data_IF_057095211023
#
_entry.id   IF_057095211023
#
_cell.length_a   1.000
_cell.length_b   1.000
_cell.length_c   1.000
_cell.angle_alpha   90.00
_cell.angle_beta   90.00
_cell.angle_gamma   90.00
#
_symmetry.space_group_name_H-M   'P 1'
#
loop_
_entity.id
_entity.type
_entity.pdbx_description
1 polymer ?
#
# COMPACT_ATOMS: atom_id res chain seq x y z
N UNK A 1 -43.00 41.20 -22.44
CA UNK A 1 -42.67 40.24 -23.45
C UNK A 1 -41.56 39.71 -22.56
N UNK A 2 -41.98 38.40 -23.50
CA UNK A 2 -42.10 36.99 -22.99
C UNK A 2 -40.26 36.45 -22.31
N UNK A 3 -40.24 36.26 -21.29
CA UNK A 3 -39.13 35.75 -20.91
C UNK A 3 -38.89 34.00 -20.95
N UNK A 4 -38.08 33.82 -21.95
CA UNK A 4 -38.01 31.65 -22.13
C UNK A 4 -36.32 31.95 -21.10
N UNK A 5 -36.87 30.74 -20.03
CA UNK A 5 -36.03 30.39 -19.35
C UNK A 5 -35.41 29.17 -20.34
N UNK A 6 -34.65 29.19 -20.57
CA UNK A 6 -33.77 28.35 -21.24
C UNK A 6 -33.04 27.11 -20.31
N UNK A 7 -33.79 26.23 -20.06
CA UNK A 7 -32.64 25.68 -19.19
C UNK A 7 -31.80 24.75 -19.85
N UNK A 8 -30.50 24.80 -19.66
CA UNK A 8 -29.74 24.32 -20.15
C UNK A 8 -29.11 23.14 -19.43
N UNK A 9 -29.76 21.91 -19.86
CA UNK A 9 -29.14 20.38 -18.98
C UNK A 9 -27.77 20.09 -19.36
N UNK A 10 -26.88 21.28 -18.52
CA UNK A 10 -25.05 20.29 -18.36
C UNK A 10 -25.22 19.23 -18.31
N UNK A 11 -25.07 18.37 -19.07
CA UNK A 11 -24.78 16.60 -18.74
C UNK A 11 -22.96 16.45 -18.53
N UNK A 12 -22.86 16.94 -17.15
CA UNK A 12 -21.11 16.72 -16.96
C UNK A 12 -21.00 15.39 -17.25
N UNK A 13 -20.38 15.25 -18.55
CA UNK A 13 -19.66 13.79 -18.49
C UNK A 13 -18.44 13.69 -17.42
N UNK A 14 -18.74 12.99 -16.51
CA UNK A 14 -18.39 11.80 -15.57
C UNK A 14 -17.08 11.30 -16.19
N UNK A 15 -15.72 11.80 -16.54
CA UNK A 15 -14.93 10.90 -16.85
C UNK A 15 -14.32 10.46 -15.52
N UNK A 16 -15.03 9.15 -15.41
CA UNK A 16 -14.58 8.42 -14.80
C UNK A 16 -13.41 7.11 -15.16
N UNK A 17 -12.09 7.90 -14.83
CA UNK A 17 -10.82 7.55 -15.47
C UNK A 17 -10.76 6.15 -14.16
N UNK A 18 -11.04 4.56 -14.88
CA UNK A 18 -10.80 3.10 -14.32
C UNK A 18 -8.88 3.36 -14.01
N UNK A 19 -8.46 3.62 -13.27
CA UNK A 19 -7.19 3.34 -13.08
C UNK A 19 -6.72 2.11 -13.24
N UNK A 20 -5.84 1.67 -14.54
CA UNK A 20 -5.20 0.11 -14.76
C UNK A 20 -4.55 -0.27 -13.29
N UNK A 21 -4.66 -1.31 -13.08
CA UNK A 21 -4.94 -2.22 -11.60
C UNK A 21 -3.00 -2.80 -12.68
N UNK A 22 -2.06 -2.96 -11.70
CA UNK A 22 -0.98 -3.62 -12.06
C UNK A 22 0.02 -3.02 -13.18
N UNK A 23 -0.69 -1.88 -13.19
CA UNK A 23 -0.10 -1.27 -14.35
C UNK A 23 2.09 -1.25 -14.30
N UNK A 24 2.41 -1.57 -15.58
CA UNK A 24 3.84 -1.80 -15.68
C UNK A 24 4.64 -0.70 -16.61
N UNK A 25 5.63 -0.70 -16.54
CA UNK A 25 5.83 0.53 -17.53
C UNK A 25 7.70 0.46 -17.12
N UNK A 26 8.49 0.98 -18.51
CA UNK A 26 9.69 0.91 -18.39
C UNK A 26 10.46 2.00 -17.85
N UNK A 27 10.89 1.97 -16.69
CA UNK A 27 11.52 3.20 -15.41
C UNK A 27 12.74 3.33 -16.41
N UNK A 28 13.37 4.64 -16.76
CA UNK A 28 14.56 5.19 -17.73
C UNK A 28 15.54 5.02 -16.29
N UNK A 29 15.01 5.85 -15.22
CA UNK A 29 15.88 5.82 -13.64
C UNK A 29 16.33 4.63 -13.87
N UNK A 30 15.74 3.70 -13.73
CA UNK A 30 16.07 2.60 -13.45
C UNK A 30 16.33 1.34 -14.80
N UNK A 31 16.66 1.36 -15.63
CA UNK A 31 16.14 0.73 -16.78
C UNK A 31 16.07 -0.61 -17.08
N UNK A 32 14.34 -0.65 -16.36
CA UNK A 32 13.85 -2.00 -16.04
C UNK A 32 12.36 -1.54 -16.30
N UNK A 33 12.10 -2.52 -16.24
CA UNK A 33 10.66 -2.91 -16.08
C UNK A 33 9.83 -2.96 -14.95
N UNK A 34 8.88 -1.69 -13.99
CA UNK A 34 8.43 -1.99 -12.93
C UNK A 34 6.84 -1.53 -12.93
N UNK A 35 6.24 -2.13 -11.97
CA UNK A 35 4.64 -1.70 -11.40
C UNK A 35 4.71 -0.28 -11.29
N UNK A 36 3.80 0.05 -11.69
CA UNK A 36 3.13 1.71 -10.87
C UNK A 36 1.31 1.44 -10.33
N UNK A 37 1.42 2.78 -9.95
CA UNK A 37 0.30 2.85 -9.76
C UNK A 37 -0.60 1.22 -8.56
N UNK A 38 -1.95 1.59 -8.27
CA UNK A 38 -3.07 0.48 -7.50
C UNK A 38 -2.46 -0.56 -7.95
N UNK A 39 -1.65 -1.55 -7.21
CA UNK A 39 -1.89 -3.19 -7.72
C UNK A 39 -2.69 -4.33 -6.74
N UNK A 40 -2.64 -5.33 -7.01
CA UNK A 40 -3.18 -6.39 -6.55
C UNK A 40 -1.68 -7.34 -5.93
N UNK A 41 -2.45 -7.97 -4.93
CA UNK A 41 -1.26 -8.81 -4.17
C UNK A 41 -1.03 -9.71 -5.30
N UNK A 42 -1.71 -10.38 -5.79
CA UNK A 42 -1.30 -11.85 -6.87
C UNK A 42 -0.47 -10.94 -7.95
N UNK A 43 -0.61 -9.51 -8.19
CA UNK A 43 0.21 -8.91 -9.69
C UNK A 43 0.87 -8.73 -9.30
N UNK A 44 1.50 -8.55 -7.91
CA UNK A 44 2.99 -8.52 -7.30
C UNK A 44 3.68 -9.44 -7.68
N UNK A 45 3.00 -10.59 -6.45
CA UNK A 45 3.91 -11.66 -6.25
C UNK A 45 4.39 -12.63 -7.54
N UNK A 46 3.89 -12.06 -8.54
CA UNK A 46 4.10 -12.90 -9.90
C UNK A 46 4.79 -11.78 -10.47
N UNK A 47 4.59 -10.54 -10.02
CA UNK A 47 6.12 -9.77 -11.06
C UNK A 47 7.33 -10.09 -11.09
N UNK A 48 8.19 -10.81 -12.20
CA UNK A 48 9.37 -11.40 -12.00
C UNK A 48 10.73 -10.73 -11.07
N UNK A 49 10.49 -9.44 -10.82
CA UNK A 49 11.74 -9.25 -10.25
C UNK A 49 11.55 -8.78 -8.88
N UNK A 50 10.14 -9.12 -8.07
CA UNK A 50 9.69 -9.04 -6.89
C UNK A 50 9.55 -10.61 -6.25
N UNK A 51 8.94 -11.55 -7.63
CA UNK A 51 8.72 -13.01 -7.15
C UNK A 51 9.98 -13.74 -6.31
N UNK A 52 11.20 -13.15 -7.00
CA UNK A 52 12.22 -14.26 -6.54
C UNK A 52 12.77 -14.18 -5.12
N UNK A 53 12.24 -13.15 -4.30
CA UNK A 53 12.37 -12.42 -3.24
C UNK A 53 10.90 -13.05 -2.18
N UNK A 54 9.66 -12.52 -2.66
CA UNK A 54 8.61 -12.81 -2.23
C UNK A 54 8.35 -13.92 -1.82
N UNK A 55 9.08 -15.18 -2.13
CA UNK A 55 8.06 -16.71 -2.09
C UNK A 55 9.12 -17.03 -0.66
N UNK A 56 10.64 -16.69 -0.93
CA UNK A 56 11.64 -17.44 0.07
C UNK A 56 11.32 -16.76 1.54
N UNK A 57 10.97 -14.89 1.30
CA UNK A 57 10.75 -14.07 2.72
C UNK A 57 9.80 -14.59 2.93
N UNK A 58 8.74 -14.36 2.44
CA UNK A 58 7.16 -15.20 2.70
C UNK A 58 6.91 -15.93 3.92
N UNK A 59 7.98 -17.15 3.34
CA UNK A 59 7.63 -18.55 3.66
C UNK A 59 8.59 -18.62 5.10
N UNK A 60 9.92 -17.63 5.12
CA UNK A 60 10.98 -17.87 6.12
C UNK A 60 10.39 -16.85 7.65
N UNK A 61 9.42 -16.05 7.42
CA UNK A 61 9.29 -15.08 8.25
C UNK A 61 8.02 -15.71 9.45
N UNK A 62 8.72 -15.48 10.62
CA UNK A 62 7.83 -16.10 11.86
C UNK A 62 7.65 -14.74 12.77
N UNK A 63 6.58 -14.31 12.42
CA UNK A 63 6.07 -13.03 13.59
C UNK A 63 6.45 -13.73 15.24
N UNK A 64 6.84 -12.97 16.02
CA UNK A 64 6.66 -13.35 17.21
C UNK A 64 5.09 -13.14 17.91
N UNK A 65 5.01 -14.41 18.28
CA UNK A 65 3.91 -14.79 19.16
C UNK A 65 2.90 -13.98 20.00
N UNK A 66 4.01 -13.63 20.57
CA UNK A 66 3.62 -13.20 21.69
C UNK A 66 2.81 -11.80 21.14
N UNK A 67 3.44 -10.40 20.54
CA UNK A 67 3.15 -9.49 19.84
C UNK A 67 2.03 -9.85 19.32
N UNK A 68 1.86 -10.83 18.55
CA UNK A 68 0.94 -10.99 17.81
C UNK A 68 -0.43 -11.74 18.03
N UNK A 69 -0.68 -11.91 19.39
CA UNK A 69 -1.58 -12.32 20.50
C UNK A 69 -1.95 -10.74 21.04
N UNK A 70 -1.13 -9.68 20.53
CA UNK A 70 -1.89 -8.51 21.69
C UNK A 70 -2.10 -7.60 20.26
N UNK A 71 -1.25 -8.14 19.00
CA UNK A 71 -2.21 -7.08 18.24
C UNK A 71 -3.36 -7.70 17.27
N UNK A 72 -3.83 -8.77 17.28
CA UNK A 72 -5.51 -9.59 17.36
C UNK A 72 -6.18 -8.98 18.27
N UNK A 73 -5.95 -8.44 19.38
CA UNK A 73 -7.02 -7.59 20.56
C UNK A 73 -7.39 -6.25 19.74
N UNK A 74 -6.32 -5.50 19.30
CA UNK A 74 -6.18 -4.49 18.63
C UNK A 74 -7.14 -3.64 17.40
N UNK A 75 -6.79 -5.17 16.64
CA UNK A 75 -7.42 -4.68 15.04
C UNK A 75 -8.11 -4.65 15.13
N UNK A 76 -8.94 -4.04 14.41
CA UNK A 76 -10.35 -3.88 13.97
C UNK A 76 -10.69 -3.33 12.59
N UNK A 77 -11.23 -2.28 12.33
CA UNK A 77 -11.18 -1.61 10.62
C UNK A 77 -10.14 -0.38 10.26
N UNK A 78 -9.40 -0.84 11.05
CA UNK A 78 -8.46 -0.03 10.33
C UNK A 78 -7.97 -0.03 8.99
N UNK A 79 -7.65 0.68 8.14
CA UNK A 79 -6.73 0.73 6.68
C UNK A 79 -5.34 1.09 6.68
N UNK A 80 -4.89 -0.06 5.48
CA UNK A 80 -3.27 -0.11 5.31
C UNK A 80 -3.36 0.20 4.02
N UNK A 81 -2.24 1.46 4.20
CA UNK A 81 -1.62 1.66 2.63
C UNK A 81 -0.27 0.97 2.97
N UNK A 82 0.13 0.26 1.68
CA UNK A 82 1.53 -0.54 1.18
C UNK A 82 1.86 0.70 -0.14
N UNK A 83 3.25 1.55 0.01
CA UNK A 83 3.71 1.91 -0.75
C UNK A 83 4.71 1.52 -0.92
N UNK A 84 4.94 0.62 -2.24
CA UNK A 84 6.36 0.10 -2.14
C UNK A 84 7.49 0.28 -3.91
N UNK A 85 8.49 0.29 -3.76
CA UNK A 85 8.89 -0.50 -5.04
C UNK A 85 9.24 -1.63 -6.18
N UNK A 86 9.12 -1.94 -6.65
CA UNK A 86 9.62 -3.50 -6.97
C UNK A 86 10.82 -3.88 -7.57
N UNK A 87 11.42 -2.46 -8.15
CA UNK A 87 12.92 -2.39 -7.61
C UNK A 87 13.91 -2.23 -6.96
N UNK A 88 13.07 -1.77 -5.54
CA UNK A 88 13.63 -1.92 -4.05
C UNK A 88 13.85 -3.34 -3.54
N UNK A 89 15.39 -3.34 -2.71
CA UNK A 89 15.54 -4.32 -2.02
C UNK A 89 14.96 -4.42 -0.67
N UNK A 90 14.98 -3.06 -0.31
CA UNK A 90 14.02 -3.16 0.96
C UNK A 90 12.94 -3.33 0.87
N UNK A 91 11.86 -3.11 -0.09
CA UNK A 91 10.72 -3.42 -0.41
C UNK A 91 10.44 -5.31 -1.12
N UNK A 92 11.42 -5.50 -1.60
CA UNK A 92 11.49 -7.01 -1.82
C UNK A 92 11.53 -7.86 -0.41
N UNK A 93 12.06 -7.38 0.58
CA UNK A 93 12.42 -7.91 2.01
C UNK A 93 10.92 -7.58 2.54
N UNK A 94 10.73 -6.11 3.04
CA UNK A 94 9.92 -6.01 4.22
C UNK A 94 8.10 -5.91 3.99
N UNK A 95 8.19 -6.17 2.56
CA UNK A 95 6.42 -6.55 1.54
C UNK A 95 6.14 -8.07 2.17
N UNK A 96 7.34 -8.78 1.51
CA UNK A 96 6.65 -10.37 1.90
C UNK A 96 6.56 -10.54 3.32
N UNK A 97 7.37 -9.67 4.28
CA UNK A 97 7.27 -10.00 5.22
C UNK A 97 6.26 -9.73 6.08
N UNK A 98 5.80 -8.26 6.12
CA UNK A 98 4.74 -7.45 6.52
C UNK A 98 3.42 -8.10 6.17
N UNK A 99 3.07 -8.77 4.56
CA UNK A 99 1.92 -9.78 4.30
C UNK A 99 1.93 -10.94 5.17
N UNK A 100 3.30 -11.41 5.87
CA UNK A 100 3.08 -12.63 6.70
C UNK A 100 2.11 -12.26 7.93
N UNK A 101 2.79 -10.78 8.32
CA UNK A 101 1.83 -10.62 9.85
C UNK A 101 0.71 -10.44 9.27
N UNK A 102 0.52 -9.51 8.59
CA UNK A 102 -1.22 -9.45 7.92
C UNK A 102 -1.88 -10.45 7.70
N UNK A 103 -1.30 -11.71 7.03
CA UNK A 103 -1.60 -13.35 7.14
C UNK A 103 -2.28 -13.83 8.46
N UNK A 104 -1.35 -13.64 9.20
CA UNK A 104 -1.51 -14.00 10.76
C UNK A 104 -2.57 -13.45 11.57
N UNK A 105 -2.67 -12.05 11.43
CA UNK A 105 -3.88 -11.34 11.72
C UNK A 105 -4.92 -11.47 10.89
N UNK A 106 -5.33 -12.89 10.08
CA UNK A 106 -6.37 -12.56 9.35
C UNK A 106 -6.73 -11.32 8.91
N UNK A 107 -6.06 -10.07 8.53
CA UNK A 107 -5.92 -8.96 8.16
C UNK A 107 -7.34 -8.89 6.78
N UNK A 108 -8.22 -7.88 6.79
CA UNK A 108 -8.96 -8.38 5.51
C UNK A 108 -8.00 -7.61 4.60
N UNK A 109 -8.27 -8.16 3.47
CA UNK A 109 -7.37 -7.88 2.31
C UNK A 109 -7.70 -6.73 1.50
N UNK A 110 -9.23 -6.38 1.49
CA UNK A 110 -10.06 -5.29 1.25
C UNK A 110 -9.64 -3.97 2.14
N UNK A 111 -9.06 -4.33 2.88
CA UNK A 111 -8.63 -3.11 3.86
C UNK A 111 -6.86 -2.40 3.53
N UNK A 112 -6.35 -3.80 2.56
CA UNK A 112 -4.91 -2.94 2.44
C UNK A 112 -5.27 -2.73 1.08
N UNK A 113 -4.51 -1.81 0.82
CA UNK A 113 -3.98 -1.01 -0.59
C UNK A 113 -2.66 -0.67 -0.90
N UNK A 114 -2.36 -1.36 -2.18
CA UNK A 114 -1.09 -1.85 -2.53
C UNK A 114 -0.85 -1.11 -4.18
N UNK A 115 0.32 0.14 -3.39
CA UNK A 115 0.44 1.01 -4.27
C UNK A 115 1.85 0.69 -4.61
N UNK A 116 2.58 0.59 -6.04
CA UNK A 116 3.87 0.39 -6.93
C UNK A 116 3.98 2.22 -7.26
N UNK A 117 5.19 2.40 -7.28
CA UNK A 117 6.37 3.34 -7.41
C UNK A 117 7.48 3.40 -8.34
N UNK A 118 7.53 3.94 -9.33
CA UNK A 118 9.20 4.48 -9.99
C UNK A 118 9.84 4.24 -9.36
N UNK A 119 10.95 4.96 -10.17
CA UNK A 119 12.54 4.56 -9.30
C UNK A 119 12.86 5.84 -8.98
N UNK A 120 11.85 6.60 -9.11
CA UNK A 120 11.82 8.65 -8.70
C UNK A 120 10.40 8.42 -7.80
N UNK A 121 10.33 7.23 -6.54
CA UNK A 121 9.72 6.92 -6.09
C UNK A 121 7.89 7.68 -6.41
N UNK A 122 7.08 8.23 -6.91
CA UNK A 122 6.02 9.03 -8.08
C UNK A 122 5.22 8.06 -8.18
N UNK A 123 4.38 7.79 -8.58
CA UNK A 123 2.84 7.34 -9.06
C UNK A 123 1.94 8.41 -9.94
N UNK A 124 0.90 7.85 -10.77
CA UNK A 124 0.46 8.75 -11.73
C UNK A 124 -1.27 9.27 -10.98
N UNK A 125 -1.41 10.45 -11.51
CA UNK A 125 -2.46 11.10 -11.25
C UNK A 125 -3.00 11.04 -9.68
N UNK A 126 -1.43 11.65 -8.79
CA UNK A 126 -1.85 12.21 -7.53
C UNK A 126 -2.09 10.19 -6.31
N UNK A 127 -1.73 9.61 -6.67
CA UNK A 127 -2.31 8.29 -5.97
C UNK A 127 -2.08 8.45 -4.61
N UNK A 128 -0.37 8.82 -4.50
CA UNK A 128 0.16 9.20 -3.56
C UNK A 128 0.41 10.91 -2.40
N UNK A 129 -0.26 11.40 -3.65
CA UNK A 129 -0.04 12.90 -3.25
C UNK A 129 -1.01 12.80 -1.57
N UNK A 130 -0.20 13.76 -0.85
CA UNK A 130 -0.45 14.07 0.34
C UNK A 130 0.39 12.68 1.42
N UNK A 131 0.55 11.77 0.97
CA UNK A 131 1.03 10.75 1.77
C UNK A 131 2.80 10.76 2.34
N UNK A 132 3.60 11.83 1.46
CA UNK A 132 4.58 12.32 1.93
C UNK A 132 5.59 10.99 1.79
N UNK A 133 5.67 9.96 1.02
CA UNK A 133 6.94 9.03 0.35
C UNK A 133 8.15 9.36 0.13
N UNK A 134 8.87 9.30 1.14
CA UNK A 134 10.16 9.91 0.98
C UNK A 134 11.31 8.53 0.51
N UNK A 135 10.53 7.81 1.11
CA UNK A 135 11.03 6.49 1.43
C UNK A 135 10.65 4.85 0.80
N UNK A 136 10.81 3.54 0.50
CA UNK A 136 9.74 2.59 0.37
C UNK A 136 10.89 1.44 0.62
N UNK A 137 9.89 0.58 1.32
CA UNK A 137 8.47 0.80 1.54
C UNK A 137 7.95 1.35 2.76
N UNK A 138 6.88 1.75 2.25
CA UNK A 138 6.37 2.45 3.46
C UNK A 138 4.87 2.03 3.75
N UNK A 139 4.72 1.67 5.68
CA UNK A 139 3.50 0.60 5.56
C UNK A 139 2.82 1.98 6.54
N UNK A 140 1.67 2.39 5.81
CA UNK A 140 0.74 3.82 6.73
C UNK A 140 -0.53 3.07 6.97
N UNK A 141 -1.03 3.30 8.37
CA UNK A 141 -2.40 2.67 9.11
C UNK A 141 -2.94 4.05 9.66
N UNK A 142 -4.60 4.13 9.02
CA UNK A 142 -5.25 4.68 8.90
C UNK A 142 -6.55 4.16 9.74
N UNK A 143 -6.79 5.28 10.57
CA UNK A 143 -8.08 5.03 11.56
C UNK A 143 -9.55 4.88 10.17
N UNK A 144 -10.94 4.75 10.91
CA UNK A 144 -12.19 4.42 9.63
C UNK A 144 -12.38 5.55 9.39
N UNK A 145 -11.72 7.08 10.18
CA UNK A 145 -11.88 8.18 9.46
C UNK A 145 -11.13 8.78 7.94
N UNK A 146 -10.16 8.27 8.11
CA UNK A 146 -8.76 7.84 7.00
C UNK A 146 -7.68 9.07 7.89
N UNK A 147 -7.44 9.30 9.22
CA UNK A 147 -6.84 10.32 10.29
C UNK A 147 -5.49 8.93 10.11
N UNK A 148 -4.71 9.34 9.63
CA UNK A 148 -3.19 8.38 10.19
C UNK A 148 -3.08 8.45 11.35
N UNK A 149 -2.51 6.99 11.51
CA UNK A 149 -2.68 6.39 13.34
C UNK A 149 -0.93 6.62 13.42
N UNK A 150 0.02 6.41 12.01
CA UNK A 150 1.15 6.24 12.27
C UNK A 150 1.75 5.29 10.82
N UNK A 151 3.04 4.92 10.61
CA UNK A 151 3.79 4.52 10.04
C UNK A 151 4.90 3.91 9.54
N UNK A 152 5.32 2.73 9.42
CA UNK A 152 6.71 1.99 9.10
C UNK A 152 7.53 2.75 7.78
N UNK A 153 8.70 3.32 8.00
CA UNK A 153 8.83 3.58 6.69
C UNK A 153 10.47 2.79 6.50
N UNK A 154 10.83 2.21 5.26
CA UNK A 154 11.48 1.88 4.90
C UNK A 154 11.81 -0.31 5.55
N UNK A 155 12.38 0.25 6.75
CA UNK A 155 12.80 -1.27 7.64
C UNK A 155 12.10 -0.94 8.93
N UNK A 156 11.40 -1.84 9.74
CA UNK A 156 11.12 -1.50 11.55
C UNK A 156 12.35 -1.89 12.20
N UNK A 157 11.82 -0.75 12.91
CA UNK A 157 12.60 -0.18 13.84
C UNK A 157 13.23 -1.14 15.07
N UNK A 158 11.88 -2.49 15.42
CA UNK A 158 11.74 -3.26 16.34
C UNK A 158 11.91 -4.68 15.11
N UNK A 159 10.91 -4.81 15.30
CA UNK A 159 9.81 -5.86 13.91
C UNK A 159 9.03 -5.44 13.59
N UNK A 160 8.29 -5.80 12.31
CA UNK A 160 7.00 -5.69 11.91
C UNK A 160 5.98 -5.52 12.07
N UNK A 161 5.68 -6.29 13.29
CA UNK A 161 4.41 -6.97 14.26
C UNK A 161 5.14 -6.01 15.39
N UNK A 162 6.03 -5.72 15.94
CA UNK A 162 6.20 -4.70 16.89
C UNK A 162 6.08 -3.80 17.03
N UNK A 163 6.34 -2.91 15.60
CA UNK A 163 6.19 -1.57 14.99
C UNK A 163 4.85 -1.42 14.82
N UNK A 164 4.24 -1.96 14.16
CA UNK A 164 2.50 -2.18 14.00
C UNK A 164 1.82 -2.46 15.34
N UNK A 165 2.21 -3.22 16.71
CA UNK A 165 1.79 -2.96 17.85
C UNK A 165 1.96 -1.70 18.66
N UNK A 166 3.12 -0.96 18.44
CA UNK A 166 3.43 0.40 18.86
C UNK A 166 2.33 1.11 18.40
N UNK A 167 1.94 1.38 16.60
CA UNK A 167 1.12 1.92 16.27
C UNK A 167 -0.26 2.24 16.62
N UNK A 168 -0.86 0.58 16.74
CA UNK A 168 -2.26 0.49 17.76
C UNK A 168 -2.56 0.20 18.95
N UNK A 169 -0.89 0.96 19.91
CA UNK A 169 -1.64 1.29 21.07
C UNK A 169 -1.46 2.61 21.56
N UNK A 170 -0.87 3.31 20.63
CA UNK A 170 -0.82 5.12 20.45
C UNK A 170 -2.34 5.18 20.33
N UNK A 171 -3.66 4.39 19.50
CA UNK A 171 -4.92 4.81 19.20
C UNK A 171 -5.37 4.52 20.77
N UNK A 172 -5.23 3.75 21.60
CA UNK A 172 -5.82 3.74 22.84
C UNK A 172 -5.37 5.14 23.76
#
# INVERSE_FOLDING_TARGET
MKILLSITLIAIAMNVSAQEVNKKIHDQARNKDVLINVCTREGITTFPEFKEMYDPLYAAYVPDAATMIELKKLVKKEKIKIVFGTWCGDSKVNVPNFFKVLDNLQFKEKNVEIIAVDGAKKAENGIIDGLNIQRVPTFIVFDKKGKELGRIVEHPKTTLEGDLLAIYQKKS
#
